data_IF_830518757359
#
_entry.id   IF_830518757359
#
_cell.length_a   1.000
_cell.length_b   1.000
_cell.length_c   1.000
_cell.angle_alpha   90.00
_cell.angle_beta   90.00
_cell.angle_gamma   90.00
#
_symmetry.space_group_name_H-M   'P 1'
#
loop_
_entity.id
_entity.type
_entity.pdbx_description
1 polymer ?
#
# COMPACT_ATOMS: atom_id res chain seq x y z
N UNK A 1 4.12 -45.13 -10.29
CA UNK A 1 5.30 -44.94 -9.68
C UNK A 1 5.79 -43.47 -10.66
N UNK A 2 5.89 -42.36 -9.51
CA UNK A 2 6.74 -41.56 -9.64
C UNK A 2 7.56 -41.40 -10.62
N UNK A 3 7.30 -40.73 -11.81
CA UNK A 3 8.42 -40.70 -13.01
C UNK A 3 9.82 -39.97 -12.66
N UNK A 4 10.82 -40.24 -12.11
CA UNK A 4 12.02 -39.96 -11.77
C UNK A 4 11.85 -38.15 -12.89
N UNK A 5 11.37 -38.56 -14.06
CA UNK A 5 12.54 -37.25 -14.96
C UNK A 5 11.21 -36.34 -14.34
N UNK A 6 9.72 -36.52 -13.79
CA UNK A 6 8.68 -35.54 -13.42
C UNK A 6 9.33 -34.93 -12.26
N UNK A 7 10.30 -35.02 -10.94
CA UNK A 7 10.63 -34.79 -10.13
C UNK A 7 11.60 -34.24 -10.28
N UNK A 8 12.43 -34.35 -11.61
CA UNK A 8 13.46 -33.60 -11.81
C UNK A 8 13.03 -32.43 -12.31
N UNK A 9 12.17 -32.36 -13.14
CA UNK A 9 11.36 -30.86 -13.79
C UNK A 9 10.88 -30.34 -12.59
N UNK A 10 9.90 -30.50 -12.07
CA UNK A 10 9.71 -29.59 -10.68
C UNK A 10 10.75 -29.39 -10.02
N UNK A 11 11.42 -29.74 -9.48
CA UNK A 11 12.82 -29.26 -8.68
C UNK A 11 13.52 -28.30 -9.36
N UNK A 12 13.67 -28.23 -10.83
CA UNK A 12 14.19 -27.49 -11.93
C UNK A 12 13.44 -26.18 -12.03
N UNK A 13 11.92 -26.20 -12.04
CA UNK A 13 11.12 -25.13 -11.84
C UNK A 13 10.77 -24.44 -10.31
N UNK A 14 10.80 -24.99 -9.08
CA UNK A 14 11.11 -24.77 -8.06
C UNK A 14 12.64 -23.79 -7.63
N UNK A 15 13.91 -24.13 -8.51
CA UNK A 15 15.13 -23.82 -8.11
C UNK A 15 15.01 -22.67 -9.00
N UNK A 16 14.35 -22.64 -10.19
CA UNK A 16 14.20 -21.27 -10.98
C UNK A 16 13.82 -20.31 -10.33
N UNK A 17 12.32 -20.57 -9.27
CA UNK A 17 11.69 -19.85 -9.18
C UNK A 17 12.14 -18.78 -7.73
N UNK A 18 12.95 -19.86 -7.16
CA UNK A 18 13.94 -19.51 -5.68
C UNK A 18 15.41 -18.62 -6.40
N UNK A 19 15.38 -18.56 -7.19
CA UNK A 19 16.39 -18.04 -8.29
C UNK A 19 16.97 -16.60 -8.51
N UNK A 20 15.53 -16.64 -9.17
CA UNK A 20 14.38 -15.69 -9.59
C UNK A 20 14.23 -14.63 -8.11
N UNK A 21 14.91 -14.29 -7.65
CA UNK A 21 14.69 -13.34 -6.15
C UNK A 21 14.10 -12.27 -7.17
N UNK A 22 12.70 -12.06 -7.02
CA UNK A 22 12.02 -10.82 -7.04
C UNK A 22 12.23 -9.66 -5.96
N UNK A 23 13.16 -8.90 -6.98
CA UNK A 23 13.21 -7.55 -7.01
C UNK A 23 11.71 -7.00 -6.47
N UNK A 24 11.49 -7.08 -5.21
CA UNK A 24 10.03 -6.33 -4.66
C UNK A 24 10.21 -4.35 -5.05
N UNK A 25 9.71 -4.41 -6.41
CA UNK A 25 9.25 -3.30 -6.72
C UNK A 25 8.13 -2.49 -6.01
N UNK A 26 9.21 -1.86 -5.44
CA UNK A 26 8.39 -1.45 -4.02
C UNK A 26 7.76 -0.15 -4.99
N UNK A 27 6.34 0.30 -4.42
CA UNK A 27 5.39 1.91 -4.78
C UNK A 27 5.81 2.83 -3.84
N UNK A 28 5.19 3.56 -4.72
CA UNK A 28 5.79 5.23 -4.35
C UNK A 28 5.78 5.05 -2.60
N UNK A 29 6.71 5.62 -2.10
CA UNK A 29 6.95 5.38 -0.47
C UNK A 29 6.81 4.50 0.26
N UNK A 30 7.05 3.05 -0.86
CA UNK A 30 7.82 1.76 0.16
C UNK A 30 9.00 1.47 0.39
N UNK A 31 9.69 1.18 1.53
CA UNK A 31 10.99 1.02 1.73
C UNK A 31 10.81 -0.48 2.39
N UNK A 32 11.72 -1.09 1.86
CA UNK A 32 12.68 -2.17 2.31
C UNK A 32 13.28 -2.44 3.81
N UNK A 33 13.87 -1.21 4.31
CA UNK A 33 14.33 -0.84 5.78
C UNK A 33 13.03 0.24 6.21
N UNK A 34 13.16 0.09 7.26
CA UNK A 34 12.89 0.65 8.03
C UNK A 34 13.68 2.78 8.66
N UNK A 35 14.92 2.39 8.73
CA UNK A 35 15.79 3.34 8.80
C UNK A 35 15.13 4.83 6.87
N UNK A 36 15.00 3.70 6.22
CA UNK A 36 15.26 4.56 5.05
C UNK A 36 13.51 4.77 5.03
N UNK A 37 12.88 4.23 5.01
CA UNK A 37 11.82 5.07 5.21
C UNK A 37 11.41 6.43 6.48
N UNK A 38 12.33 5.90 7.90
CA UNK A 38 12.26 6.87 8.75
C UNK A 38 13.13 8.27 8.02
N UNK A 39 14.32 7.98 7.14
CA UNK A 39 14.97 9.26 6.78
C UNK A 39 14.38 10.02 5.76
N UNK A 40 13.60 9.23 5.05
CA UNK A 40 13.01 10.07 3.70
C UNK A 40 11.34 10.96 4.52
N UNK A 41 11.11 9.99 5.64
CA UNK A 41 9.59 10.85 6.07
C UNK A 41 10.50 12.67 6.95
N UNK A 42 11.61 12.30 7.41
CA UNK A 42 12.24 13.47 8.14
C UNK A 42 12.46 14.64 7.28
N UNK A 43 12.97 14.18 6.06
CA UNK A 43 13.26 14.96 4.71
C UNK A 43 11.98 15.46 4.11
N UNK A 44 10.83 14.84 4.08
CA UNK A 44 9.45 15.02 3.72
C UNK A 44 9.23 16.39 4.75
N UNK A 45 9.07 15.91 6.40
CA UNK A 45 8.62 16.42 6.89
C UNK A 45 9.10 18.24 6.84
N UNK A 46 10.27 18.31 7.01
CA UNK A 46 11.41 19.56 6.79
C UNK A 46 11.16 20.37 5.68
N UNK A 47 10.35 19.90 4.63
CA UNK A 47 10.14 20.74 3.47
C UNK A 47 8.32 20.99 3.61
N UNK A 48 7.47 20.08 4.29
CA UNK A 48 6.04 19.87 4.41
C UNK A 48 6.63 21.29 5.34
N UNK A 49 6.67 21.23 6.27
CA UNK A 49 6.59 22.58 7.76
C UNK A 49 7.03 23.91 6.85
N UNK A 50 7.67 23.83 6.19
CA UNK A 50 7.93 25.27 5.55
C UNK A 50 6.36 25.75 4.55
N UNK A 51 5.68 24.87 4.29
CA UNK A 51 4.97 25.12 3.28
C UNK A 51 3.73 25.82 3.60
N UNK A 52 2.78 26.79 3.09
CA UNK A 52 2.00 27.61 3.22
C UNK A 52 0.81 26.65 3.82
N UNK A 53 -0.34 27.59 4.67
CA UNK A 53 -1.36 26.57 4.95
C UNK A 53 -2.41 26.24 3.34
N UNK A 54 -2.29 27.08 2.44
CA UNK A 54 -2.58 26.70 0.96
C UNK A 54 -2.53 25.69 0.21
N UNK A 55 -0.65 25.79 0.54
CA UNK A 55 -0.29 24.45 -0.32
C UNK A 55 -0.79 23.26 0.64
N UNK A 56 -0.53 23.20 1.76
CA UNK A 56 -1.09 21.90 2.64
C UNK A 56 -2.37 21.20 2.32
N UNK A 57 -3.33 22.59 2.07
CA UNK A 57 -4.36 22.28 1.84
C UNK A 57 -4.74 21.34 0.38
N UNK A 58 -3.70 22.15 -0.66
CA UNK A 58 -3.88 21.29 -1.96
C UNK A 58 -3.54 19.98 -1.57
N UNK A 59 -2.38 19.87 -1.04
CA UNK A 59 -2.13 18.08 -1.10
C UNK A 59 -3.17 17.15 0.13
N UNK A 60 -3.58 18.01 0.53
CA UNK A 60 -5.20 17.58 1.56
C UNK A 60 -6.16 17.08 0.74
N UNK A 61 -6.60 17.83 0.33
CA UNK A 61 -7.64 18.08 -1.09
C UNK A 61 -7.47 16.59 -1.90
N UNK A 62 -6.50 16.50 -2.10
CA UNK A 62 -5.55 15.51 -3.33
C UNK A 62 -5.89 14.15 -2.42
N UNK A 63 -5.39 13.91 -1.43
CA UNK A 63 -5.26 12.68 -0.48
C UNK A 63 -7.07 12.45 -0.37
N UNK A 64 -7.77 13.80 -0.05
CA UNK A 64 -9.38 13.14 0.40
C UNK A 64 -10.17 12.88 -1.05
N UNK A 65 -9.67 13.29 -2.40
CA UNK A 65 -9.94 13.38 -3.44
C UNK A 65 -9.98 11.80 -4.35
N UNK A 66 -8.81 11.47 -3.73
CA UNK A 66 -7.84 9.63 -4.25
C UNK A 66 -9.06 8.62 -2.26
N UNK A 67 -8.80 9.22 -1.17
CA UNK A 67 -9.85 8.26 -0.58
C UNK A 67 -11.31 8.18 -1.15
N UNK A 68 -12.06 8.99 -1.49
CA UNK A 68 -13.46 9.07 -1.89
C UNK A 68 -13.30 7.72 -3.24
N UNK A 69 -12.20 8.53 -4.02
CA UNK A 69 -12.27 7.61 -5.46
C UNK A 69 -11.93 5.98 -5.27
N UNK A 70 -11.74 5.64 -4.15
CA UNK A 70 -11.43 4.34 -3.59
C UNK A 70 -11.55 4.05 -2.69
N UNK A 71 -12.92 4.38 -2.34
CA UNK A 71 -12.95 4.07 -1.20
C UNK A 71 -13.94 2.67 -0.96
N UNK A 72 -14.34 2.31 -2.06
CA UNK A 72 -14.73 0.84 -2.27
C UNK A 72 -13.56 0.08 -2.57
N UNK A 73 -12.35 -0.06 -3.48
CA UNK A 73 -11.46 -0.83 -3.50
C UNK A 73 -10.74 -0.91 -1.72
N UNK A 74 -10.62 -0.08 -1.03
CA UNK A 74 -10.15 -0.28 0.33
C UNK A 74 -10.67 -1.02 1.33
N UNK A 75 -11.92 -0.60 1.16
CA UNK A 75 -13.21 -1.52 1.83
C UNK A 75 -13.03 -2.40 2.10
N UNK A 76 -12.85 -3.32 0.27
CA UNK A 76 -12.94 -4.56 0.24
C UNK A 76 -11.47 -5.27 1.04
N UNK A 77 -10.14 -4.50 0.15
CA UNK A 77 -9.22 -5.15 0.29
C UNK A 77 -8.84 -5.20 2.31
N UNK A 78 -9.51 -4.74 2.89
CA UNK A 78 -9.74 -4.34 4.49
C UNK A 78 -10.75 -5.59 4.94
N UNK A 79 -11.42 -5.92 4.46
CA UNK A 79 -12.18 -7.19 4.69
C UNK A 79 -11.79 -8.34 4.18
N UNK A 80 -11.37 -8.76 2.80
CA UNK A 80 -10.39 -9.91 2.42
C UNK A 80 -9.03 -9.92 3.30
N UNK A 81 -8.75 -8.93 3.35
CA UNK A 81 -7.39 -9.14 4.53
C UNK A 81 -7.32 -9.81 5.95
N UNK A 82 -8.17 -8.92 6.38
CA UNK A 82 -8.56 -8.99 8.03
C UNK A 82 -9.31 -9.96 8.53
N UNK A 83 -10.29 -10.19 7.57
CA UNK A 83 -11.70 -10.97 7.68
C UNK A 83 -12.55 -10.18 8.34
N UNK A 84 -12.41 -8.74 9.06
CA UNK A 84 -13.24 -8.15 10.32
C UNK A 84 -13.91 -6.96 9.49
N UNK A 85 -15.95 -7.06 9.72
CA UNK A 85 -16.36 -5.92 9.53
C UNK A 85 -17.33 -6.95 8.62
N UNK A 86 -17.72 -5.17 7.22
CA UNK A 86 -18.22 -5.64 6.07
C UNK A 86 -17.69 -4.83 5.21
N UNK A 87 -18.19 -4.85 4.15
CA UNK A 87 -17.56 -3.75 3.67
C UNK A 87 -18.07 -2.28 3.26
N UNK A 88 -19.61 -2.25 3.21
CA UNK A 88 -20.79 -1.56 3.27
C UNK A 88 -19.86 -0.29 4.19
N UNK A 89 -20.06 -0.59 5.58
CA UNK A 89 -19.32 0.21 6.83
C UNK A 89 -18.16 0.62 6.73
N UNK A 90 -16.97 -0.15 6.22
CA UNK A 90 -15.62 0.23 5.82
C UNK A 90 -15.80 1.44 4.72
N UNK A 91 -16.77 1.49 3.52
CA UNK A 91 -16.95 2.44 2.81
C UNK A 91 -17.47 3.86 3.17
N UNK A 92 -18.17 3.73 4.06
CA UNK A 92 -18.94 4.89 4.86
C UNK A 92 -17.76 5.36 5.56
N UNK A 93 -16.99 5.16 6.06
CA UNK A 93 -15.77 5.27 7.09
C UNK A 93 -14.58 5.64 6.50
N UNK A 94 -14.33 4.98 5.17
CA UNK A 94 -13.22 5.98 4.10
C UNK A 94 -13.46 7.14 3.90
N UNK A 95 -15.42 7.01 3.35
CA UNK A 95 -15.83 8.74 2.76
C UNK A 95 -15.77 9.94 3.94
N UNK A 96 -16.44 9.13 5.47
CA UNK A 96 -16.42 9.95 6.53
C UNK A 96 -14.94 10.62 6.67
N UNK A 97 -14.40 10.12 6.60
CA UNK A 97 -12.61 10.52 7.08
C UNK A 97 -12.11 11.35 6.10
N UNK A 98 -12.60 11.51 4.55
CA UNK A 98 -12.49 11.97 3.66
C UNK A 98 -13.49 13.18 3.81
N UNK A 99 -13.87 13.48 4.20
CA UNK A 99 -14.95 14.56 4.25
C UNK A 99 -14.64 15.32 5.42
N UNK A 100 -14.86 14.30 6.70
CA UNK A 100 -15.35 15.20 8.19
C UNK A 100 -14.27 15.46 9.06
N UNK A 101 -13.18 15.04 8.58
CA UNK A 101 -11.87 14.92 9.67
C UNK A 101 -11.35 16.67 9.81
N UNK A 102 -11.06 17.08 10.24
CA UNK A 102 -10.56 18.68 10.72
C UNK A 102 -8.87 18.37 10.04
N UNK A 103 -8.07 19.07 8.54
CA UNK A 103 -7.34 19.02 8.73
C UNK A 103 -6.93 18.20 7.52
#
# INVERSE_FOLDING_TARGET
MLNEQSVQDIVKEVIVKMSLGEQTQTGMGIFTDMNEAIAAAKKAQAVLRRMSMDQREKIITKIRQKINENAETLARMAVDETGMGNVGHKILKNRLVAEKTPG
#
